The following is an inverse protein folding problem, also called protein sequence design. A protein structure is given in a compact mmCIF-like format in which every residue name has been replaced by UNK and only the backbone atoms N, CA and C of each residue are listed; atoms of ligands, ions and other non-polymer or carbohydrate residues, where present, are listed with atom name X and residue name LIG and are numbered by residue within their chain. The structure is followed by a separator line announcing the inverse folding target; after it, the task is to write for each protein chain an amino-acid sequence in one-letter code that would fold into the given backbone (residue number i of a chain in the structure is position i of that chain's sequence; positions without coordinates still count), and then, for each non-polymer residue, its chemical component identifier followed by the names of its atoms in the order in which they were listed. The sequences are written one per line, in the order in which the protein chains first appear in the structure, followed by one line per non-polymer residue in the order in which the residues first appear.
data_IF_234293457919
#
_entry.id   IF_234293457919
#
_cell.length_a   1.000
_cell.length_b   1.000
_cell.length_c   1.000
_cell.angle_alpha   90.00
_cell.angle_beta   90.00
_cell.angle_gamma   90.00
#
_symmetry.space_group_name_H-M   'P 1'
#
loop_
_entity.id
_entity.type
_entity.pdbx_description
1 polymer ?
#
# COMPACT_ATOMS: atom_id res chain seq x y z
N UNK A 1 23.92 40.64 -8.99
CA UNK A 1 22.79 39.27 -9.27
C UNK A 1 23.26 38.31 -8.02
N UNK A 2 22.76 38.37 -6.46
CA UNK A 2 23.14 37.24 -5.96
C UNK A 2 22.34 36.30 -6.49
N UNK A 3 23.57 35.31 -6.67
CA UNK A 3 23.06 33.85 -7.40
C UNK A 3 21.97 33.15 -6.18
N UNK A 4 20.98 32.55 -6.83
CA UNK A 4 19.87 31.98 -6.05
C UNK A 4 21.19 30.71 -5.83
N UNK A 5 21.11 30.03 -4.58
CA UNK A 5 21.51 29.27 -3.90
C UNK A 5 20.74 28.19 -4.29
N UNK A 6 20.74 26.72 -4.80
CA UNK A 6 20.48 25.32 -4.90
C UNK A 6 19.39 25.36 -3.77
N UNK A 7 18.30 24.43 -3.27
CA UNK A 7 17.68 24.57 -2.44
C UNK A 7 16.70 22.99 -2.88
N UNK A 8 16.48 22.10 -1.53
CA UNK A 8 15.24 21.31 -1.99
C UNK A 8 14.23 21.65 -1.26
N UNK A 9 12.92 21.60 -2.43
CA UNK A 9 11.73 21.66 -2.65
C UNK A 9 10.89 20.90 -2.18
N UNK A 10 9.68 20.99 -1.05
CA UNK A 10 8.54 19.67 -1.47
C UNK A 10 7.59 20.71 -2.61
N UNK A 11 7.57 20.14 -4.21
CA UNK A 11 6.80 20.26 -5.05
C UNK A 11 5.93 19.35 -4.73
N UNK A 12 4.60 20.14 -5.05
CA UNK A 12 2.90 19.95 -4.91
C UNK A 12 2.32 20.33 -6.21
N UNK A 13 1.45 19.50 -6.69
CA UNK A 13 0.23 20.23 -7.33
C UNK A 13 -1.23 19.74 -6.73
N UNK A 14 -2.48 20.40 -6.83
CA UNK A 14 -3.29 20.16 -6.30
C UNK A 14 -3.70 18.77 -7.67
N UNK A 15 -3.39 18.47 -8.52
CA UNK A 15 -3.91 17.48 -9.32
C UNK A 15 -3.13 15.99 -8.97
N UNK A 16 -1.69 16.11 -8.68
CA UNK A 16 -0.93 15.32 -8.27
C UNK A 16 -1.27 14.88 -6.63
N UNK A 17 -1.95 15.60 -5.78
CA UNK A 17 -2.48 15.21 -4.85
C UNK A 17 -3.17 14.77 -5.12
N UNK A 18 -4.55 14.98 -5.37
CA UNK A 18 -5.27 13.68 -5.39
C UNK A 18 -4.97 12.51 -6.63
N UNK A 19 -3.99 12.80 -7.53
CA UNK A 19 -3.95 11.10 -7.83
C UNK A 19 -3.03 10.49 -7.17
N UNK A 20 -2.16 11.26 -6.42
CA UNK A 20 -1.36 10.33 -5.08
C UNK A 20 -2.57 9.81 -3.83
N UNK A 21 -3.42 10.57 -3.56
CA UNK A 21 -4.64 10.08 -2.73
C UNK A 21 -5.64 8.86 -3.14
N UNK A 22 -6.03 8.67 -4.06
CA UNK A 22 -6.33 8.18 -5.31
C UNK A 22 -5.72 6.93 -5.21
N UNK A 23 -4.39 6.77 -5.27
CA UNK A 23 -3.28 5.46 -5.26
C UNK A 23 -3.37 4.96 -4.14
N UNK A 24 -2.75 5.92 -3.33
CA UNK A 24 -2.66 5.77 -1.27
C UNK A 24 -4.28 4.81 -0.78
N UNK A 25 -5.48 5.17 -1.89
CA UNK A 25 -7.00 4.39 -1.19
C UNK A 25 -6.91 3.04 -2.23
N UNK A 26 -6.32 3.23 -3.38
CA UNK A 26 -6.77 1.92 -3.91
C UNK A 26 -5.07 0.67 -3.15
N UNK A 27 -4.78 1.29 -2.94
CA UNK A 27 -3.09 0.36 -1.55
C UNK A 27 -3.68 -0.18 -0.70
N UNK A 28 -4.85 0.94 -0.31
CA UNK A 28 -6.10 0.35 0.77
C UNK A 28 -7.17 -0.51 0.75
N UNK A 29 -7.43 -0.12 -0.40
CA UNK A 29 -8.30 -1.39 -1.15
C UNK A 29 -8.00 -2.34 -1.11
N UNK A 30 -6.57 -2.81 -1.67
CA UNK A 30 -6.05 -3.70 -2.25
C UNK A 30 -5.97 -4.44 -0.79
N UNK A 31 -5.02 -4.21 0.24
CA UNK A 31 -4.69 -4.82 1.47
C UNK A 31 -5.58 -4.95 2.20
N UNK A 32 -6.84 -4.03 2.41
CA UNK A 32 -7.86 -4.98 2.76
C UNK A 32 -8.96 -5.83 2.48
N UNK A 33 -9.03 -5.41 1.22
CA UNK A 33 -9.40 -7.04 0.63
C UNK A 33 -8.61 -8.39 0.76
N UNK A 34 -7.37 -8.16 1.04
CA UNK A 34 -6.47 -9.35 1.02
C UNK A 34 -6.87 -9.93 2.78
N UNK A 35 -6.94 -8.76 3.73
CA UNK A 35 -7.04 -9.31 4.95
C UNK A 35 -8.57 -9.84 5.69
N UNK A 36 -9.41 -9.03 5.17
CA UNK A 36 -10.78 -10.15 4.42
C UNK A 36 -11.36 -11.22 4.41
N UNK A 37 -10.26 -11.63 3.02
CA UNK A 37 -10.09 -12.48 2.31
C UNK A 37 -9.21 -14.16 3.40
N UNK A 38 -8.34 -13.12 4.31
CA UNK A 38 -7.31 -14.10 5.23
C UNK A 38 -8.28 -14.26 6.29
N UNK A 39 -9.54 -12.76 6.61
CA UNK A 39 -10.02 -13.09 7.71
C UNK A 39 -11.15 -14.33 7.92
N UNK A 40 -11.99 -14.30 6.55
CA UNK A 40 -13.01 -14.58 5.99
C UNK A 40 -12.41 -16.65 6.15
N UNK A 41 -11.64 -16.80 5.48
CA UNK A 41 -10.74 -18.18 5.77
C UNK A 41 -10.55 -18.47 6.91
N UNK A 42 -10.21 -17.78 7.78
CA UNK A 42 -9.89 -18.24 9.51
C UNK A 42 -10.66 -18.79 10.15
N UNK A 43 -11.67 -17.26 10.09
CA UNK A 43 -13.23 -17.57 10.82
C UNK A 43 -14.06 -19.01 10.15
N UNK A 44 -14.03 -18.79 8.78
CA UNK A 44 -14.31 -20.60 8.48
C UNK A 44 -13.94 -22.01 9.17
N UNK A 45 -12.74 -21.69 8.72
CA UNK A 45 -11.69 -22.99 9.34
C UNK A 45 -12.11 -23.10 10.94
N UNK A 46 -11.89 -22.00 12.25
CA UNK A 46 -12.17 -22.13 13.50
C UNK A 46 -13.84 -22.16 13.34
N UNK A 47 -14.26 -21.80 12.89
CA UNK A 47 -16.30 -21.33 12.76
C UNK A 47 -16.38 -22.83 12.70
N UNK A 48 -16.14 -23.59 11.31
CA UNK A 48 -16.70 -25.00 11.41
C UNK A 48 -15.68 -26.42 12.41
N UNK A 49 -14.75 -25.70 12.32
CA UNK A 49 -13.79 -27.03 13.24
C UNK A 49 -14.15 -26.90 14.91
N UNK A 50 -14.38 -25.56 15.33
CA UNK A 50 -14.08 -25.38 17.06
C UNK A 50 -15.73 -24.66 17.39
N UNK A 51 -16.52 -23.87 16.60
CA UNK A 51 -17.73 -23.65 17.03
C UNK A 51 -18.66 -23.83 16.08
N UNK A 52 -18.80 -25.28 15.76
CA UNK A 52 -19.60 -25.92 14.76
C UNK A 52 -20.82 -25.89 15.02
N UNK A 53 -21.33 -25.69 16.25
CA UNK A 53 -22.68 -25.26 16.70
C UNK A 53 -23.23 -24.08 16.50
N UNK A 54 -22.44 -23.15 16.43
CA UNK A 54 -22.44 -21.70 16.29
C UNK A 54 -22.35 -20.93 14.88
N UNK A 55 -21.33 -21.80 14.03
CA UNK A 55 -21.46 -21.35 12.96
C UNK A 55 -22.57 -22.15 11.95
N UNK A 56 -23.03 -23.64 12.50
CA UNK A 56 -23.91 -23.78 11.83
C UNK A 56 -25.68 -23.11 12.03
N UNK A 57 -25.93 -22.62 13.90
CA UNK A 57 -26.74 -21.59 13.99
C UNK A 57 -26.97 -20.61 13.59
N UNK A 58 -25.72 -19.34 12.87
CA UNK A 58 -25.81 -18.11 12.43
C UNK A 58 -25.88 -18.52 10.53
N UNK A 59 -25.99 -19.65 9.64
CA UNK A 59 -25.53 -19.98 8.42
C UNK A 59 -24.50 -19.14 8.19
N UNK A 60 -23.12 -19.44 8.52
CA UNK A 60 -21.84 -18.74 7.34
C UNK A 60 -21.55 -18.92 6.78
N UNK A 61 -22.01 -20.10 6.04
CA UNK A 61 -21.80 -20.78 4.44
C UNK A 61 -22.17 -20.19 3.55
N UNK A 62 -23.05 -19.53 3.54
CA UNK A 62 -23.72 -18.63 2.01
C UNK A 62 -22.77 -17.72 2.10
N UNK A 63 -22.84 -16.77 3.47
CA UNK A 63 -21.62 -15.49 3.60
C UNK A 63 -20.99 -15.39 2.89
N UNK A 64 -19.86 -16.80 3.14
CA UNK A 64 -18.59 -16.91 2.65
C UNK A 64 -18.47 -17.40 1.29
N UNK A 65 -18.95 -18.08 1.04
CA UNK A 65 -19.16 -18.66 -0.18
C UNK A 65 -19.33 -17.18 -1.42
N UNK A 66 -20.23 -16.82 -0.86
CA UNK A 66 -20.64 -15.07 -1.63
C UNK A 66 -19.73 -14.30 -1.84
N UNK A 67 -19.12 -14.04 -0.23
CA UNK A 67 -17.98 -13.20 -0.62
C UNK A 67 -16.62 -13.67 -1.01
N UNK A 68 -16.59 -14.22 -1.02
CA UNK A 68 -15.11 -15.41 -2.18
C UNK A 68 -15.61 -14.40 -3.53
N UNK A 69 -16.86 -14.99 -4.23
CA UNK A 69 -17.07 -14.19 -5.71
C UNK A 69 -16.80 -13.11 -5.53
N UNK A 70 -17.09 -11.95 -4.40
CA UNK A 70 -17.15 -10.42 -4.33
C UNK A 70 -15.78 -10.32 -3.91
N UNK A 71 -14.54 -11.36 -3.32
CA UNK A 71 -13.18 -10.66 -3.63
C UNK A 71 -12.41 -10.83 -4.78
N UNK A 72 -12.92 -12.03 -6.21
CA UNK A 72 -12.62 -12.20 -6.99
C UNK A 72 -12.69 -10.61 -7.72
N UNK A 73 -14.42 -10.24 -7.46
CA UNK A 73 -14.85 -9.11 -8.22
C UNK A 73 -14.12 -7.94 -8.30
N UNK A 74 -13.79 -7.65 -6.59
CA UNK A 74 -13.07 -6.27 -6.37
C UNK A 74 -11.31 -6.54 -6.71
N UNK A 75 -11.02 -7.63 -6.77
CA UNK A 75 -9.73 -7.75 -6.59
C UNK A 75 -8.95 -7.42 -8.79
N UNK A 76 -9.98 -8.41 -9.55
CA UNK A 76 -10.44 -8.00 -10.71
C UNK A 76 -10.47 -6.44 -11.20
N UNK A 77 -11.53 -6.15 -10.39
CA UNK A 77 -11.40 -4.23 -10.48
C UNK A 77 -10.01 -3.76 -10.10
N UNK A 78 -9.85 -3.63 -9.03
CA UNK A 78 -8.73 -3.41 -8.47
C UNK A 78 -6.86 -3.91 -9.77
N UNK A 79 -6.97 -4.87 -9.88
CA UNK A 79 -6.24 -5.19 -10.51
C UNK A 79 -5.90 -4.70 -12.05
N UNK A 80 -7.45 -3.96 -12.44
CA UNK A 80 -7.65 -2.74 -13.39
C UNK A 80 -7.16 -1.18 -13.06
N UNK A 81 -7.79 -1.01 -12.04
CA UNK A 81 -7.74 0.14 -11.65
C UNK A 81 -6.29 0.59 -10.99
N UNK A 82 -5.37 0.15 -10.54
CA UNK A 82 -4.13 0.61 -9.54
C UNK A 82 -3.38 1.03 -10.52
N UNK A 83 -2.94 -0.27 -11.59
CA UNK A 83 -2.11 0.61 -12.90
C UNK A 83 -2.49 1.71 -13.48
N UNK A 84 -3.79 2.52 -13.70
CA UNK A 84 -4.45 3.47 -14.58
C UNK A 84 -3.87 4.77 -13.36
N UNK A 85 -4.57 4.55 -11.92
CA UNK A 85 -4.18 5.29 -11.43
C UNK A 85 -2.38 5.76 -11.36
N UNK A 86 -1.79 4.29 -10.95
CA UNK A 86 -0.17 4.80 -10.64
C UNK A 86 0.06 5.35 -12.08
N UNK A 87 -0.39 5.37 -12.89
CA UNK A 87 0.24 5.97 -14.60
C UNK A 87 -0.29 7.97 -14.22
N UNK A 88 -1.32 7.60 -14.24
CA UNK A 88 -2.35 9.05 -13.77
C UNK A 88 -1.51 9.63 -12.91
N UNK A 89 -0.95 9.03 -11.82
CA UNK A 89 -0.19 9.93 -10.65
C UNK A 89 1.06 10.26 -11.22
N UNK A 90 1.77 9.09 -12.14
CA UNK A 90 2.96 9.25 -12.57
C UNK A 90 2.80 10.60 -13.60
N UNK A 91 2.11 11.01 -14.03
CA UNK A 91 2.08 11.74 -15.01
C UNK A 91 2.06 13.47 -14.64
N UNK A 92 1.00 13.16 -13.34
CA UNK A 92 0.45 14.44 -12.66
C UNK A 92 2.10 15.02 -12.06
N UNK A 93 2.86 13.89 -11.11
CA UNK A 93 3.96 14.17 -10.62
C UNK A 93 4.78 14.75 -11.65
N UNK A 94 5.25 14.38 -12.96
CA UNK A 94 6.20 15.19 -13.70
C UNK A 94 5.69 16.15 -13.84
N UNK A 95 4.15 16.48 -14.24
CA UNK A 95 3.93 17.97 -14.43
C UNK A 95 4.35 19.06 -13.25
N UNK A 96 3.92 18.46 -12.21
CA UNK A 96 4.56 19.12 -11.09
C UNK A 96 5.58 19.83 -10.81
N UNK A 97 6.68 18.82 -11.32
CA UNK A 97 7.97 18.61 -11.11
C UNK A 97 8.25 19.76 -12.05
N UNK A 98 7.63 19.50 -13.56
CA UNK A 98 8.16 20.47 -14.54
C UNK A 98 7.24 22.11 -14.14
N UNK A 99 6.36 22.40 -13.57
CA UNK A 99 5.82 23.50 -13.26
C UNK A 99 6.60 24.24 -12.15
N UNK A 100 6.91 23.66 -11.25
CA UNK A 100 7.83 23.65 -9.64
C UNK A 100 9.41 24.20 -10.59
N UNK A 101 9.90 23.50 -11.58
CA UNK A 101 10.93 23.95 -12.15
C UNK A 101 10.96 25.00 -13.17
N UNK A 102 10.39 25.39 -13.47
CA UNK A 102 9.76 26.71 -14.65
C UNK A 102 9.94 27.71 -13.89
N UNK A 103 9.44 27.80 -12.37
CA UNK A 103 8.68 28.78 -11.38
C UNK A 103 10.13 28.86 -10.41
N UNK A 104 10.98 27.95 -10.24
CA UNK A 104 12.49 27.96 -9.69
C UNK A 104 13.24 27.10 -10.14
N UNK A 105 14.58 27.54 -10.68
CA UNK A 105 15.05 26.55 -11.43
C UNK A 105 16.16 25.82 -10.85
N UNK A 106 16.72 26.17 -9.78
CA UNK A 106 17.68 25.64 -8.87
C UNK A 106 16.81 24.78 -7.70
N UNK A 107 15.41 24.84 -8.04
CA UNK A 107 14.85 24.24 -6.81
C UNK A 107 14.93 22.29 -6.64
N UNK A 108 15.08 21.95 -5.96
CA UNK A 108 15.40 20.27 -6.37
C UNK A 108 14.29 19.65 -5.55
N UNK A 109 13.81 18.62 -6.32
CA UNK A 109 12.63 17.65 -5.78
C UNK A 109 13.20 16.97 -4.63
N UNK A 110 12.55 16.39 -3.77
CA UNK A 110 12.78 15.45 -2.89
C UNK A 110 13.01 14.26 -3.14
N UNK A 111 14.07 13.43 -2.48
CA UNK A 111 14.63 12.45 -2.86
C UNK A 111 13.47 10.96 -3.25
N UNK A 112 12.50 11.25 -2.54
CA UNK A 112 11.29 9.97 -2.89
C UNK A 112 10.78 10.34 -4.41
N UNK A 113 10.35 11.96 -4.56
CA UNK A 113 9.66 12.35 -5.79
C UNK A 113 10.37 11.95 -6.77
N UNK A 114 11.99 11.91 -6.99
CA UNK A 114 13.02 11.74 -7.32
C UNK A 114 12.70 10.21 -8.31
N UNK A 115 13.34 9.40 -6.71
CA UNK A 115 13.43 8.04 -6.95
C UNK A 115 12.13 7.36 -7.40
N UNK A 116 11.11 8.23 -7.46
CA UNK A 116 9.74 8.03 -8.39
C UNK A 116 9.44 7.91 -9.64
N UNK A 117 10.32 9.17 -10.14
CA UNK A 117 10.29 9.60 -11.28
C UNK A 117 11.58 8.94 -11.72
N UNK A 118 12.65 7.81 -10.83
CA UNK A 118 14.02 7.45 -11.72
C UNK A 118 13.41 6.57 -13.21
N UNK A 119 11.62 6.33 -13.55
CA UNK A 119 11.66 5.68 -15.04
C UNK A 119 10.37 6.68 -15.52
N UNK A 120 10.46 7.19 -16.91
CA UNK A 120 9.61 7.36 -17.58
C UNK A 120 8.30 7.11 -16.62
N UNK A 121 7.13 7.81 -16.92
CA UNK A 121 5.78 7.61 -16.58
C UNK A 121 5.00 6.82 -17.43
N UNK A 122 5.35 6.86 -18.69
CA UNK A 122 5.31 6.25 -19.61
C UNK A 122 5.59 4.93 -19.83
N UNK A 123 6.66 4.29 -19.17
CA UNK A 123 7.16 2.67 -18.59
C UNK A 123 5.98 1.92 -18.35
N UNK A 124 5.08 2.53 -17.04
CA UNK A 124 4.57 1.81 -16.31
C UNK A 124 3.11 1.37 -16.76
N UNK A 125 2.75 1.98 -18.35
CA UNK A 125 1.53 2.10 -18.93
C UNK A 125 2.01 0.94 -20.29
N UNK A 126 2.98 0.94 -20.63
CA UNK A 126 3.77 -0.36 -21.50
C UNK A 126 4.04 -1.13 -20.71
N UNK A 127 4.33 -1.10 -19.46
CA UNK A 127 4.80 -3.07 -19.22
C UNK A 127 3.28 -3.20 -18.34
N UNK A 128 2.66 -2.85 -17.60
CA UNK A 128 0.98 -2.76 -17.56
C UNK A 128 0.02 -3.33 -18.72
N UNK A 129 0.19 -2.80 -20.02
CA UNK A 129 -0.11 -2.99 -21.39
C UNK A 129 0.40 -4.27 -21.91
N UNK A 130 1.52 -4.53 -21.68
CA UNK A 130 2.71 -6.37 -21.55
C UNK A 130 1.95 -7.16 -20.98
N UNK A 131 1.91 -6.91 -19.81
CA UNK A 131 1.37 -8.19 -18.94
C UNK A 131 0.20 -7.87 -19.09
N UNK A 132 -1.37 -7.36 -19.00
CA UNK A 132 -2.20 -7.51 -19.41
C UNK A 132 -2.53 -8.21 -20.86
N UNK A 133 -1.94 -7.72 -21.87
CA UNK A 133 -1.71 -8.29 -23.03
C UNK A 133 -1.61 -9.91 -23.11
N UNK A 134 -0.72 -10.51 -22.32
CA UNK A 134 0.07 -11.41 -22.50
C UNK A 134 -1.07 -12.48 -21.52
N UNK A 135 -1.32 -11.52 -19.90
CA UNK A 135 -2.18 -12.82 -19.41
C UNK A 135 -3.35 -12.89 -20.43
N UNK A 136 -4.02 -12.02 -21.43
CA UNK A 136 -5.57 -11.99 -21.69
C UNK A 136 -5.53 -12.88 -22.99
N UNK A 137 -4.47 -13.01 -23.31
CA UNK A 137 -3.85 -13.73 -24.67
C UNK A 137 -3.93 -14.95 -24.23
N UNK A 138 -3.05 -15.45 -23.07
CA UNK A 138 -3.08 -16.72 -23.09
C UNK A 138 -4.23 -17.28 -21.98
N UNK A 139 -5.05 -16.70 -21.15
CA UNK A 139 -6.38 -16.71 -20.46
C UNK A 139 -7.00 -17.30 -21.50
N UNK A 140 -7.27 -16.11 -22.85
CA UNK A 140 -8.33 -16.50 -23.88
C UNK A 140 -7.91 -17.82 -24.77
N UNK A 141 -6.67 -17.79 -24.61
CA UNK A 141 -6.08 -19.03 -25.65
C UNK A 141 -6.31 -20.28 -25.53
N UNK A 142 -6.09 -20.55 -24.07
CA UNK A 142 -6.66 -21.69 -22.75
C UNK A 142 -8.13 -21.93 -22.86
N UNK A 143 -9.14 -21.11 -23.22
CA UNK A 143 -10.16 -21.08 -23.13
C UNK A 143 -10.75 -21.55 -24.11
N UNK A 144 -10.33 -20.44 -24.99
CA UNK A 144 -10.47 -21.05 -26.86
C UNK A 144 -10.13 -22.75 -26.95
N UNK A 145 -9.03 -23.50 -26.19
CA UNK A 145 -8.48 -24.87 -26.56
C UNK A 145 -9.52 -25.56 -25.88
N UNK A 146 -9.97 -25.24 -24.45
CA UNK A 146 -11.40 -26.07 -23.98
C UNK A 146 -12.85 -25.48 -24.96
N UNK A 147 -13.10 -24.74 -25.62
CA UNK A 147 -13.82 -24.40 -26.30
C UNK A 147 -13.65 -25.65 -27.84
N UNK A 148 -12.38 -25.88 -28.03
CA UNK A 148 -12.32 -26.36 -28.92
C UNK A 148 -12.39 -28.47 -28.87
N UNK A 149 -11.82 -28.61 -27.44
CA UNK A 149 -11.52 -29.89 -27.20
C UNK A 149 -13.21 -30.18 -26.34
N UNK A 150 -13.84 -29.40 -26.46
CA UNK A 150 -15.39 -30.06 -25.65
C UNK A 150 -16.91 -29.65 -26.07
N UNK A 151 -17.20 -30.22 -26.63
CA UNK A 151 -18.84 -30.64 -27.85
C UNK A 151 -19.41 -29.59 -26.73
N UNK A 152 -20.05 -29.78 -25.47
CA UNK A 152 -20.74 -28.84 -24.68
C UNK A 152 -20.42 -27.15 -24.61
N UNK A 153 -19.56 -27.39 -24.85
CA UNK A 153 -18.95 -25.32 -24.43
C UNK A 153 -18.84 -25.07 -25.82
N UNK A 154 -18.70 -25.75 -27.32
CA UNK A 154 -19.10 -24.94 -28.43
C UNK A 154 -20.23 -24.27 -29.45
N UNK A 155 -21.30 -25.04 -28.48
CA UNK A 155 -22.76 -25.08 -29.09
C UNK A 155 -23.37 -23.71 -28.21
N UNK A 156 -22.28 -23.57 -26.97
CA UNK A 156 -23.19 -22.49 -25.97
C UNK A 156 -22.69 -21.15 -26.13
N UNK A 157 -23.49 -20.48 -26.83
CA UNK A 157 -23.16 -18.84 -27.67
C UNK A 157 -22.88 -18.10 -26.04
N UNK A 158 -23.28 -18.34 -25.27
CA UNK A 158 -22.04 -17.65 -24.15
C UNK A 158 -20.77 -17.82 -23.96
N UNK A 159 -20.20 -19.04 -23.98
CA UNK A 159 -19.15 -18.97 -24.58
C UNK A 159 -18.06 -18.51 -25.47
N UNK A 160 -18.58 -18.51 -26.91
CA UNK A 160 -18.23 -17.43 -27.83
C UNK A 160 -18.50 -16.08 -27.74
N UNK A 161 -19.11 -15.40 -26.72
CA UNK A 161 -19.40 -13.98 -26.35
C UNK A 161 -17.82 -14.04 -25.38
N UNK A 162 -17.97 -14.76 -24.38
CA UNK A 162 -16.64 -14.86 -23.54
C UNK A 162 -15.13 -14.80 -24.14
N UNK A 163 -15.06 -15.54 -25.24
CA UNK A 163 -14.18 -15.28 -26.06
C UNK A 163 -14.23 -13.87 -27.24
N UNK A 164 -15.03 -13.40 -27.70
CA UNK A 164 -15.14 -12.07 -27.48
C UNK A 164 -14.86 -11.23 -27.33
N UNK A 165 -14.97 -11.38 -25.66
CA UNK A 165 -14.78 -10.25 -24.38
C UNK A 165 -13.21 -9.83 -24.50
N UNK A 166 -12.61 -11.54 -24.16
CA UNK A 166 -10.67 -11.62 -24.33
C UNK A 166 -9.91 -10.93 -25.65
N UNK A 167 -10.59 -11.50 -26.83
CA UNK A 167 -10.39 -10.60 -28.29
C UNK A 167 -10.16 -9.43 -27.78
N UNK A 168 -11.70 -8.38 -27.88
CA UNK A 168 -11.20 -6.97 -27.38
C UNK A 168 -10.42 -6.52 -26.41
N UNK A 169 -10.73 -6.80 -25.13
CA UNK A 169 -9.95 -7.06 -24.06
C UNK A 169 -8.02 -6.94 -24.18
N UNK A 170 -7.52 -7.45 -25.00
CA UNK A 170 -6.44 -8.19 -25.75
C UNK A 170 -5.90 -7.28 -26.69
N UNK A 171 -7.38 -6.18 -27.40
CA UNK A 171 -6.82 -5.46 -28.57
C UNK A 171 -6.53 -4.28 -27.90
N UNK A 172 -7.33 -3.90 -26.79
CA UNK A 172 -7.17 -3.14 -25.84
C UNK A 172 -5.90 -2.60 -24.99
N UNK A 173 -5.77 -3.74 -24.69
CA UNK A 173 -4.10 -4.24 -24.47
C UNK A 173 -3.23 -3.69 -24.94
N UNK A 174 -3.05 -4.55 -26.34
CA UNK A 174 -2.08 -4.37 -27.58
C UNK A 174 -1.96 -2.91 -27.70
N UNK A 175 -3.51 -2.08 -28.26
CA UNK A 175 -3.30 -0.48 -28.05
C UNK A 175 -3.18 0.13 -26.96
N UNK A 176 -3.15 -0.13 -25.55
CA UNK A 176 -2.25 0.64 -24.36
C UNK A 176 -0.59 0.37 -24.81
N UNK A 177 -0.12 -1.09 -24.81
CA UNK A 177 1.46 -0.93 -25.43
C UNK A 177 1.86 -0.29 -25.87
N UNK A 178 0.96 -0.19 -27.43
CA UNK A 178 1.80 0.87 -29.14
C UNK A 178 1.70 1.93 -27.82
N UNK A 179 0.81 2.26 -27.08
CA UNK A 179 0.82 4.09 -27.09
C UNK A 179 2.17 4.10 -25.83
N UNK A 180 2.13 3.44 -24.76
CA UNK A 180 2.87 2.91 -24.00
C UNK A 180 4.22 3.27 -24.55
N UNK A 181 4.63 2.74 -25.40
CA UNK A 181 5.79 2.85 -26.28
C UNK A 181 6.24 4.32 -26.68
N UNK A 182 5.56 4.58 -27.35
CA UNK A 182 5.03 6.02 -27.97
C UNK A 182 5.91 6.88 -26.61
N UNK A 183 4.90 7.03 -25.88
CA UNK A 183 5.28 8.03 -24.61
C UNK A 183 5.95 7.79 -24.21
N UNK A 184 7.18 6.45 -24.18
CA UNK A 184 7.99 6.21 -23.35
C UNK A 184 9.03 7.41 -24.18
N UNK A 185 9.23 7.09 -25.92
CA UNK A 185 10.08 7.61 -26.49
C UNK A 185 10.38 9.17 -26.26
N UNK A 186 9.39 10.07 -25.99
CA UNK A 186 8.77 11.26 -25.44
C UNK A 186 9.05 11.90 -24.69
N UNK A 187 8.97 10.67 -23.42
CA UNK A 187 9.12 11.13 -21.77
C UNK A 187 10.20 11.00 -21.29
N UNK A 188 11.42 10.10 -22.25
CA UNK A 188 12.55 10.08 -21.86
C UNK A 188 12.96 10.89 -21.85
N UNK A 189 13.13 11.72 -22.64
CA UNK A 189 13.77 13.02 -23.60
C UNK A 189 13.99 13.74 -22.52
N UNK A 190 12.62 14.52 -22.20
CA UNK A 190 11.88 14.94 -20.87
C UNK A 190 12.54 14.75 -19.62
N UNK A 191 12.39 13.52 -19.24
CA UNK A 191 13.50 13.16 -18.03
C UNK A 191 14.76 13.48 -17.80
N UNK A 192 15.43 13.16 -18.75
CA UNK A 192 17.12 12.65 -19.28
C UNK A 192 17.17 14.38 -18.85
N UNK A 193 16.43 15.72 -19.30
CA UNK A 193 16.92 16.88 -19.09
C UNK A 193 16.99 16.96 -17.83
N UNK A 194 15.80 16.85 -16.77
CA UNK A 194 15.31 17.21 -15.69
C UNK A 194 16.67 16.17 -14.72
N UNK A 195 16.84 14.90 -15.11
CA UNK A 195 18.18 14.03 -14.42
C UNK A 195 19.13 14.87 -14.43
N UNK A 196 19.77 15.06 -15.65
CA UNK A 196 20.75 15.77 -15.84
C UNK A 196 21.05 16.85 -15.05
N UNK A 197 19.84 17.68 -14.98
CA UNK A 197 19.85 18.89 -14.00
C UNK A 197 20.29 18.93 -12.26
N UNK A 198 19.45 17.75 -11.89
CA UNK A 198 19.35 17.34 -10.57
C UNK A 198 20.54 16.74 -9.72
N UNK A 199 21.40 15.92 -11.23
CA UNK A 199 22.83 15.82 -11.15
C UNK A 199 23.85 16.97 -11.00
N UNK A 200 23.37 18.24 -11.18
CA UNK A 200 23.95 19.29 -11.16
C UNK A 200 23.84 19.79 -9.78
N UNK A 201 22.98 19.98 -9.76
CA UNK A 201 21.96 20.73 -8.11
C UNK A 201 21.83 20.45 -7.25
N UNK A 202 21.83 18.88 -7.20
CA UNK A 202 21.96 18.07 -6.01
C UNK A 202 23.17 18.08 -4.65
N UNK A 203 24.17 18.24 -4.91
CA UNK A 203 25.63 18.39 -4.58
C UNK A 203 25.30 19.49 -4.12
N UNK A 204 24.97 20.65 -5.00
CA UNK A 204 25.03 22.83 -4.61
C UNK A 204 23.80 22.23 -3.47
N UNK A 205 22.58 22.03 -3.27
CA UNK A 205 22.00 21.49 -2.52
C UNK A 205 22.39 21.71 -1.17
N UNK A 206 22.61 20.20 -1.05
CA UNK A 206 23.47 19.20 -0.17
C UNK A 206 24.36 19.94 0.73
N UNK A 207 25.50 21.03 -0.11
CA UNK A 207 26.27 21.56 0.36
C UNK A 207 25.63 22.92 0.56
N UNK A 208 25.03 23.52 0.36
CA UNK A 208 24.32 24.29 0.94
C UNK A 208 23.06 24.33 2.21
N UNK A 209 22.84 23.33 2.35
CA UNK A 209 21.95 23.02 3.30
C UNK A 209 23.34 22.36 4.45
N UNK A 210 24.46 21.88 4.25
CA UNK A 210 25.24 21.78 5.65
C UNK A 210 26.10 23.20 5.70
N UNK A 211 26.23 24.02 5.02
CA UNK A 211 26.92 25.10 5.35
C UNK A 211 25.71 25.76 6.35
N UNK A 212 24.25 25.87 6.08
CA UNK A 212 23.79 26.72 7.02
C UNK A 212 23.64 25.67 8.12
N UNK A 213 23.63 24.41 8.24
CA UNK A 213 23.24 23.55 9.61
C UNK A 213 24.38 23.77 10.36
N UNK A 214 25.99 23.90 9.84
CA UNK A 214 27.10 24.23 10.83
C UNK A 214 27.02 26.12 11.01
N UNK A 215 26.52 26.90 10.82
CA UNK A 215 25.94 28.23 11.18
C UNK A 215 24.42 28.16 11.90
N UNK A 216 24.28 26.92 11.82
CA UNK A 216 22.59 27.25 12.79
C UNK A 216 23.36 26.89 14.09
N UNK A 217 22.73 27.22 15.20
CA UNK A 217 22.57 27.25 16.99
C UNK A 217 22.13 25.55 16.74
N UNK A 218 22.79 24.76 17.62
CA UNK A 218 22.46 23.70 17.99
C UNK A 218 21.48 23.47 19.17
N UNK A 219 20.51 23.20 19.03
CA UNK A 219 19.21 23.05 19.37
C UNK A 219 18.79 21.40 20.43
N UNK A 220 18.17 21.88 21.01
CA UNK A 220 17.41 20.48 22.34
C UNK A 220 16.26 20.18 21.59
N UNK A 221 16.27 18.92 21.32
CA UNK A 221 15.53 18.03 20.58
C UNK A 221 14.14 18.15 21.52
N UNK A 222 12.86 18.43 21.19
CA UNK A 222 11.74 18.06 22.36
C UNK A 222 11.66 16.40 22.34
N UNK A 223 11.32 15.66 23.63
CA UNK A 223 11.54 14.61 24.20
C UNK A 223 10.50 13.84 23.22
N UNK A 224 9.15 13.74 22.45
CA UNK A 224 8.74 13.05 21.71
C UNK A 224 9.28 12.78 20.59
N UNK A 225 10.38 13.44 19.81
CA UNK A 225 10.94 13.45 18.55
C UNK A 225 12.27 12.26 19.19
N UNK A 226 12.94 12.72 20.40
CA UNK A 226 13.55 11.91 20.44
C UNK A 226 13.67 10.22 21.40
N UNK A 227 12.18 10.32 21.13
CA UNK A 227 11.97 8.81 21.71
C UNK A 227 12.08 7.39 20.95
N UNK A 228 12.40 6.30 21.23
CA UNK A 228 13.09 5.45 20.83
C UNK A 228 11.61 4.68 19.90
N UNK A 229 10.17 4.84 19.93
CA UNK A 229 9.33 4.75 20.05
C UNK A 229 9.72 3.87 18.33
N UNK A 230 9.87 4.25 17.89
CA UNK A 230 9.57 3.75 15.96
C UNK A 230 10.33 2.12 16.29
N UNK A 231 11.66 1.81 17.05
CA UNK A 231 12.17 0.75 16.83
C UNK A 231 11.56 -0.34 17.46
N UNK A 232 10.68 0.31 18.79
CA UNK A 232 9.84 -0.99 19.33
C UNK A 232 8.41 -1.23 18.34
N UNK A 233 7.75 -0.11 17.57
CA UNK A 233 6.79 -0.42 17.06
C UNK A 233 7.22 -1.33 15.86
N UNK A 234 8.66 -0.58 15.14
CA UNK A 234 8.76 -2.09 14.40
C UNK A 234 9.31 -3.51 14.53
N UNK A 235 9.30 -3.82 16.08
CA UNK A 235 9.95 -5.16 16.72
C UNK A 235 8.66 -5.51 16.80
N UNK A 236 7.21 -4.87 17.52
CA UNK A 236 6.04 -5.50 18.16
C UNK A 236 5.64 -5.84 16.43
N UNK A 237 5.64 -5.28 15.47
CA UNK A 237 4.69 -4.98 14.63
C UNK A 237 5.63 -6.10 13.56
N UNK A 238 7.30 -6.87 13.86
CA UNK A 238 7.59 -7.87 13.35
C UNK A 238 7.30 -9.35 14.13
N UNK A 239 7.48 -9.16 15.49
CA UNK A 239 6.75 -10.36 16.14
C UNK A 239 5.53 -10.78 15.72
N UNK A 240 4.26 -9.24 15.78
CA UNK A 240 2.95 -9.83 15.35
C UNK A 240 3.30 -10.40 13.97
N UNK A 241 3.51 -10.13 13.08
CA UNK A 241 3.49 -10.53 11.88
C UNK A 241 4.21 -11.82 11.68
N UNK A 242 5.43 -12.87 12.95
CA UNK A 242 6.04 -13.80 12.82
C UNK A 242 4.61 -14.50 13.69
N UNK A 243 4.13 -14.17 14.29
CA UNK A 243 3.50 -14.84 15.08
C UNK A 243 2.11 -14.60 14.25
N UNK A 244 1.56 -14.03 13.55
CA UNK A 244 0.49 -14.33 13.14
C UNK A 244 0.95 -15.55 11.53
N UNK A 245 1.98 -15.39 11.14
CA UNK A 245 2.33 -16.57 10.08
C UNK A 245 2.41 -17.74 10.86
N UNK A 246 2.87 -17.99 11.44
CA UNK A 246 3.16 -19.48 12.33
C UNK A 246 1.51 -19.61 12.54
N UNK A 247 1.16 -19.02 13.25
CA UNK A 247 -0.51 -19.10 13.73
C UNK A 247 -1.14 -19.41 12.28
N UNK A 248 -0.56 -18.90 11.24
CA UNK A 248 -1.62 -19.23 9.73
C UNK A 248 -1.30 -20.38 9.34
N UNK A 249 0.33 -21.02 9.46
CA UNK A 249 0.72 -21.71 9.41
C UNK A 249 0.40 -23.24 9.95
N UNK A 250 0.22 -23.14 11.56
CA UNK A 250 -0.52 -24.23 12.40
C UNK A 250 -1.83 -24.36 11.99
N UNK A 251 -2.70 -23.29 11.65
CA UNK A 251 -3.84 -23.53 10.88
C UNK A 251 -4.59 -24.30 9.65
N UNK A 252 -3.27 -24.11 8.79
CA UNK A 252 -3.33 -24.68 7.61
C UNK A 252 -3.07 -25.95 7.89
N UNK A 253 -1.44 -26.52 8.86
CA UNK A 253 -1.29 -27.82 8.86
C UNK A 253 -2.52 -28.63 9.43
N UNK A 254 -2.96 -27.92 10.23
CA UNK A 254 -4.48 -28.54 10.69
C UNK A 254 -5.43 -29.29 9.98
N UNK A 255 -5.69 -28.03 9.30
CA UNK A 255 -6.84 -28.12 7.99
C UNK A 255 -6.21 -29.32 7.18
N UNK A 256 -4.90 -29.44 6.66
CA UNK A 256 -4.36 -30.82 5.78
C UNK A 256 -4.22 -32.01 6.58
N UNK A 257 -4.23 -32.31 7.72
CA UNK A 257 -4.13 -33.32 8.30
C UNK A 257 -5.69 -33.74 8.11
N UNK A 258 -6.81 -33.11 8.28
CA UNK A 258 -8.19 -33.66 7.99
C UNK A 258 -8.87 -33.70 6.37
N UNK A 259 -8.31 -32.66 5.15
CA UNK A 259 -8.60 -32.81 4.22
C UNK A 259 -7.23 -33.05 3.65
N UNK A 260 -6.55 -33.75 3.18
CA UNK A 260 -5.30 -34.01 2.11
C UNK A 260 -5.91 -33.95 0.65
N UNK A 261 -7.07 -33.83 0.20
CA UNK A 261 -7.20 -32.92 -1.23
C UNK A 261 -8.62 -33.27 -1.08
N UNK A 262 -9.10 -31.92 -2.20
CA UNK A 262 -10.72 -31.63 -1.87
C UNK A 262 -11.28 -32.58 -2.59
N UNK A 263 -11.08 -33.51 -2.99
CA UNK A 263 -12.18 -34.50 -3.56
C UNK A 263 -11.71 -35.85 -2.49
N UNK A 264 -11.16 -35.59 -1.71
CA UNK A 264 -11.04 -36.78 -0.63
C UNK A 264 -11.77 -36.77 0.12
N UNK A 265 -11.89 -38.44 0.72
CA UNK A 265 -12.95 -38.14 2.03
C UNK A 265 -12.00 -37.88 3.34
N UNK A 266 -12.74 -37.15 4.43
CA UNK A 266 -11.98 -36.63 5.51
C UNK A 266 -11.84 -37.65 5.89
N UNK A 267 -10.20 -37.48 6.36
CA UNK A 267 -9.15 -38.48 7.37
C UNK A 267 -9.67 -38.20 8.46
N UNK A 268 -10.11 -39.48 9.41
CA UNK A 268 -10.75 -39.55 10.72
C UNK A 268 -9.68 -39.95 11.73
N UNK A 269 -9.14 -39.53 12.71
CA UNK A 269 -7.66 -39.85 13.46
C UNK A 269 -8.54 -40.95 14.67
N UNK A 270 -6.94 -41.34 15.17
CA UNK A 270 -8.47 -41.66 16.63
C UNK A 270 -7.82 -40.54 17.71
N UNK A 271 -8.73 -40.68 18.85
CA UNK A 271 -9.29 -40.00 19.58
C UNK A 271 -7.89 -38.68 20.22
N UNK A 272 -6.73 -39.30 20.48
CA UNK A 272 -5.75 -38.33 20.67
C UNK A 272 -5.44 -37.36 19.75
N UNK A 273 -4.95 -37.90 18.94
CA UNK A 273 -4.80 -37.38 17.42
C UNK A 273 -5.56 -35.88 17.37
N UNK A 274 -7.13 -36.77 16.82
CA UNK A 274 -8.23 -35.50 16.56
C UNK A 274 -8.41 -34.56 17.80
N UNK A 275 -8.34 -34.59 19.37
CA UNK A 275 -8.01 -33.65 20.05
C UNK A 275 -6.71 -32.72 19.83
N UNK A 276 -5.68 -33.35 19.51
CA UNK A 276 -4.64 -32.53 19.03
C UNK A 276 -5.20 -31.70 17.85
N UNK A 277 -5.71 -32.27 16.83
CA UNK A 277 -6.29 -31.35 15.60
C UNK A 277 -6.81 -30.14 16.31
N UNK A 278 -7.67 -30.23 16.95
CA UNK A 278 -8.63 -29.22 17.51
C UNK A 278 -8.18 -28.33 18.24
N UNK A 279 -7.16 -28.93 19.57
CA UNK A 279 -6.10 -27.56 20.06
C UNK A 279 -5.82 -26.86 19.08
N UNK A 280 -4.83 -27.37 17.94
CA UNK A 280 -4.35 -26.95 17.46
C UNK A 280 -5.07 -25.86 16.40
N UNK A 281 -6.38 -26.56 15.92
CA UNK A 281 -7.17 -25.37 15.43
C UNK A 281 -7.49 -23.80 16.39
N UNK A 282 -8.28 -24.69 17.56
CA UNK A 282 -8.87 -23.24 18.41
C UNK A 282 -7.50 -22.53 18.73
N UNK A 283 -6.36 -22.75 19.55
CA UNK A 283 -5.31 -22.28 19.83
C UNK A 283 -4.43 -21.59 18.83
N UNK A 284 -4.52 -21.81 17.48
CA UNK A 284 -3.95 -21.13 16.44
C UNK A 284 -4.87 -20.10 15.62
N UNK A 285 -6.48 -20.28 15.84
CA UNK A 285 -7.69 -19.40 15.87
C UNK A 285 -7.47 -18.16 16.89
N UNK A 286 -7.35 -18.64 18.43
CA UNK A 286 -7.20 -17.46 19.22
C UNK A 286 -6.08 -16.66 19.06
N UNK A 287 -4.93 -17.54 18.70
CA UNK A 287 -3.73 -16.41 18.84
C UNK A 287 -3.85 -15.33 17.54
N UNK A 288 -4.42 -15.59 16.50
CA UNK A 288 -4.53 -14.83 15.00
C UNK A 288 -5.57 -13.54 15.47
N UNK A 289 -6.78 -13.80 16.41
CA UNK A 289 -7.47 -13.13 16.75
C UNK A 289 -6.90 -12.11 17.89
N UNK A 290 -6.35 -12.45 18.65
CA UNK A 290 -5.16 -11.86 19.47
C UNK A 290 -4.22 -11.26 18.97
N UNK A 291 -3.78 -11.40 17.82
CA UNK A 291 -2.67 -11.23 16.97
C UNK A 291 -3.28 -9.51 16.35
N UNK A 292 -4.66 -10.14 15.67
CA UNK A 292 -5.67 -9.08 14.91
C UNK A 292 -5.64 -7.98 16.03
N UNK A 293 -6.21 -7.90 16.74
CA UNK A 293 -6.70 -7.09 18.33
C UNK A 293 -5.35 -6.51 18.23
N UNK A 294 -4.52 -7.31 19.10
CA UNK A 294 -3.25 -6.68 18.84
C UNK A 294 -2.60 -5.94 17.64
N UNK A 295 -2.98 -6.13 16.63
CA UNK A 295 -2.34 -5.15 15.25
C UNK A 295 -3.10 -3.95 15.02
N UNK A 296 -4.49 -4.05 15.69
CA UNK A 296 -5.34 -3.08 15.50
C UNK A 296 -4.88 -1.85 16.61
N UNK A 297 -4.82 -2.13 17.68
CA UNK A 297 -4.15 -1.51 19.05
C UNK A 297 -2.58 -1.00 18.75
N UNK A 298 -1.83 -1.77 17.60
CA UNK A 298 -0.72 -1.65 17.49
C UNK A 298 -0.90 -0.08 16.33
N UNK A 299 -1.85 -0.36 15.42
CA UNK A 299 -1.93 0.34 14.33
C UNK A 299 -2.31 1.94 14.84
N UNK A 300 -3.54 1.47 16.01
CA UNK A 300 -4.27 3.22 16.39
C UNK A 300 -3.22 3.48 17.34
N UNK A 301 -2.29 3.07 17.70
CA UNK A 301 -1.22 4.05 18.50
C UNK A 301 -0.64 4.42 17.48
N UNK A 302 -0.16 3.40 17.11
CA UNK A 302 0.92 3.76 15.53
C UNK A 302 0.80 5.03 15.17
N UNK A 303 -0.61 5.61 14.33
CA UNK A 303 -1.52 6.45 13.98
C UNK A 303 -1.67 7.68 15.31
N UNK A 304 -1.69 7.76 16.52
CA UNK A 304 -1.83 8.55 17.28
C UNK A 304 -0.21 9.07 18.05
N UNK A 305 0.67 8.20 17.83
CA UNK A 305 1.76 8.80 18.21
C UNK A 305 2.54 9.38 16.93
N UNK A 306 2.11 8.52 15.92
CA UNK A 306 2.58 9.39 14.52
C UNK A 306 2.58 11.22 14.34
N UNK A 307 0.43 10.96 15.00
CA UNK A 307 0.53 12.76 14.51
C UNK A 307 1.03 13.39 15.88
N UNK A 308 0.78 13.20 17.10
CA UNK A 308 1.36 14.12 18.36
C UNK A 308 2.75 14.08 17.94
N UNK A 309 3.58 13.62 17.37
CA UNK A 309 5.22 13.88 16.28
C UNK A 309 4.80 15.08 15.37
N UNK A 310 4.37 14.69 14.34
CA UNK A 310 4.16 15.64 13.69
C UNK A 310 3.62 17.37 13.83
N UNK A 311 2.81 16.85 15.21
CA UNK A 311 2.19 18.00 15.73
C UNK A 311 3.27 18.75 16.28
N UNK A 312 4.06 17.90 17.28
CA UNK A 312 5.27 18.31 18.38
C UNK A 312 6.59 19.40 17.07
N UNK A 313 6.65 18.53 16.11
CA UNK A 313 7.81 18.67 14.49
C UNK A 313 7.15 20.19 14.06
N UNK A 314 5.77 20.23 13.88
CA UNK A 314 5.36 21.38 13.15
C UNK A 314 5.34 22.64 14.37
N UNK A 315 5.12 22.63 15.70
CA UNK A 315 5.51 23.64 16.54
C UNK A 315 6.68 23.81 16.90
N UNK A 316 7.59 23.21 16.80
CA UNK A 316 8.68 23.13 17.17
C UNK A 316 9.83 24.12 16.01
N UNK A 317 9.25 23.92 14.72
CA UNK A 317 9.86 24.41 13.32
C UNK A 317 8.58 25.79 13.24
N UNK A 318 8.07 25.92 14.08
CA UNK A 318 7.16 27.64 13.49
C UNK A 318 7.76 28.52 13.75
N UNK A 319 8.15 28.98 14.43
CA UNK A 319 8.98 30.09 14.73
C UNK A 319 10.23 30.34 13.64
N UNK A 320 10.62 29.34 12.85
CA UNK A 320 11.35 29.98 11.63
C UNK A 320 12.73 29.75 11.67
N UNK A 321 13.16 29.47 13.21
CA UNK A 321 14.40 29.71 13.67
C UNK A 321 14.84 28.79 13.27
N UNK A 322 16.45 29.05 12.60
CA UNK A 322 17.49 27.85 11.98
C UNK A 322 18.08 27.06 13.41
N UNK A 323 18.37 25.67 13.05
CA UNK A 323 18.10 24.86 14.16
C UNK A 323 19.82 23.60 13.40
N UNK A 324 20.16 23.04 14.31
CA UNK A 324 21.27 22.35 13.72
C UNK A 324 21.19 20.74 15.02
N UNK A 325 20.59 19.69 14.16
CA UNK A 325 19.99 18.54 15.10
C UNK A 325 20.13 17.62 14.10
N UNK A 326 20.65 16.30 14.78
CA UNK A 326 21.01 14.91 14.06
C UNK A 326 19.60 14.42 12.90
N UNK A 327 19.86 14.64 11.90
CA UNK A 327 19.11 14.60 10.83
C UNK A 327 18.11 13.17 10.82
N UNK A 328 19.04 11.46 11.45
CA UNK A 328 17.97 10.91 11.82
C UNK A 328 17.08 10.96 12.65
N UNK A 329 17.00 12.08 13.46
CA UNK A 329 15.72 12.14 14.44
C UNK A 329 14.56 12.68 13.75
N UNK A 330 14.74 13.22 12.48
CA UNK A 330 13.50 14.03 11.69
C UNK A 330 13.52 13.51 10.23
N UNK A 331 14.27 12.52 10.06
CA UNK A 331 14.54 11.54 8.82
C UNK A 331 13.10 11.07 8.29
N UNK A 332 12.72 10.28 9.35
CA UNK A 332 11.49 9.44 9.51
C UNK A 332 10.19 10.41 9.31
N UNK A 333 9.88 11.90 9.89
CA UNK A 333 8.97 12.22 9.75
C UNK A 333 8.79 13.00 8.35
N UNK A 334 10.46 13.31 8.04
CA UNK A 334 9.83 13.73 6.82
C UNK A 334 9.95 13.06 5.08
N UNK A 335 10.45 11.38 5.56
CA UNK A 335 10.31 10.92 4.35
C UNK A 335 9.47 9.37 4.35
N UNK A 336 8.70 9.67 5.91
CA UNK A 336 7.95 8.81 6.38
C UNK A 336 6.51 9.01 5.82
N UNK A 337 5.61 7.77 5.77
CA UNK A 337 4.32 7.82 5.60
C UNK A 337 3.73 8.54 6.80
N UNK A 338 3.04 9.58 6.59
CA UNK A 338 2.27 10.47 7.62
C UNK A 338 1.42 9.69 8.55
N UNK A 339 0.44 10.07 9.23
CA UNK A 339 -0.49 9.97 10.01
C UNK A 339 -1.34 9.92 9.43
N UNK A 340 -2.10 10.67 8.65
CA UNK A 340 -3.25 11.19 7.77
C UNK A 340 -3.28 9.99 6.91
N UNK A 341 -2.56 9.67 6.08
CA UNK A 341 -1.96 8.90 4.84
C UNK A 341 -1.95 7.54 5.77
N UNK A 342 -1.29 7.30 6.99
CA UNK A 342 -1.99 6.06 7.64
C UNK A 342 -3.32 5.95 8.25
N UNK A 343 -3.88 6.92 8.66
CA UNK A 343 -5.30 6.54 8.86
C UNK A 343 -6.18 6.58 7.10
N UNK A 344 -5.67 7.17 5.96
CA UNK A 344 -6.36 6.78 4.62
C UNK A 344 -6.44 5.59 4.57
N UNK A 345 -5.36 4.65 4.69
CA UNK A 345 -5.01 3.20 4.35
C UNK A 345 -6.21 2.55 5.01
N UNK A 346 -6.00 3.17 6.98
CA UNK A 346 -6.77 2.41 7.77
C UNK A 346 -8.41 2.07 7.51
N UNK A 347 -8.74 3.32 6.97
CA UNK A 347 -10.26 3.29 7.04
C UNK A 347 -11.11 3.36 5.26
N UNK A 348 -9.46 2.99 4.83
CA UNK A 348 -10.05 2.14 3.07
C UNK A 348 -10.17 0.39 3.20
N UNK A 349 -8.68 -0.02 4.13
CA UNK A 349 -8.99 -1.11 4.24
C UNK A 349 -10.27 -1.33 4.72
N UNK A 350 -10.27 -1.13 6.49
CA UNK A 350 -12.23 -1.29 6.89
C UNK A 350 -13.33 -1.14 5.74
N UNK A 351 -13.06 -0.20 4.96
CA UNK A 351 -14.44 -0.29 3.67
C UNK A 351 -14.19 -1.12 2.76
N UNK A 352 -13.23 -1.42 2.15
CA UNK A 352 -12.97 -2.48 1.44
C UNK A 352 -13.43 -3.89 2.17
N UNK A 353 -12.98 -4.53 3.30
CA UNK A 353 -14.06 -5.43 4.34
C UNK A 353 -15.24 -5.27 4.35
N UNK A 354 -15.80 -4.14 4.95
CA UNK A 354 -17.43 -3.75 4.65
C UNK A 354 -18.08 -4.08 3.55
N UNK A 355 -17.48 -3.71 2.40
CA UNK A 355 -17.98 -4.16 1.50
C UNK A 355 -17.88 -5.32 0.50
N UNK A 356 -16.72 -5.86 1.46
CA UNK A 356 -16.62 -7.71 0.80
C UNK A 356 -17.99 -8.10 1.40
N UNK A 357 -17.98 -8.07 2.56
CA UNK A 357 -18.72 -8.43 3.68
C UNK A 357 -20.29 -8.26 3.21
N UNK A 358 -20.77 -6.94 2.85
CA UNK A 358 -21.96 -6.27 2.60
C UNK A 358 -22.50 -6.83 1.57
N UNK A 359 -21.51 -7.34 0.59
CA UNK A 359 -22.47 -7.24 -0.76
C UNK A 359 -22.37 -9.26 -0.73
N UNK A 360 -21.12 -9.79 0.08
CA UNK A 360 -21.41 -11.37 0.24
C UNK A 360 -22.62 -11.21 1.11
N UNK A 361 -22.82 -10.58 1.99
CA UNK A 361 -24.31 -10.75 2.25
C UNK A 361 -25.58 -10.52 1.81
N UNK A 362 -25.51 -9.80 1.11
CA UNK A 362 -26.05 -9.39 0.21
C UNK A 362 -26.83 -10.50 -1.04
N UNK A 363 -25.60 -11.12 -2.31
CA UNK A 363 -25.64 -11.78 -2.47
C UNK A 363 -26.24 -13.43 -1.92
N UNK A 364 -25.72 -13.53 -0.84
CA UNK A 364 -26.27 -14.82 -0.13
C UNK A 364 -27.69 -14.35 0.74
N UNK A 365 -28.62 -12.99 0.33
CA UNK A 365 -29.79 -12.97 1.00
C UNK A 365 -29.64 -12.86 2.61
N UNK A 366 -28.37 -12.78 3.46
CA UNK A 366 -28.27 -13.20 4.45
C UNK A 366 -28.92 -12.28 5.42
N UNK A 367 -29.87 -12.40 6.37
CA UNK A 367 -31.02 -11.46 6.66
C UNK A 367 -30.20 -11.46 7.75
N UNK A 368 -29.25 -11.46 8.79
CA UNK A 368 -28.61 -11.63 10.29
C UNK A 368 -27.78 -10.48 10.21
N UNK A 369 -27.70 -9.51 9.00
CA UNK A 369 -26.82 -8.08 8.93
C UNK A 369 -27.62 -6.99 8.04
N UNK A 370 -27.47 -6.03 8.71
CA UNK A 370 -28.12 -4.66 8.08
C UNK A 370 -27.28 -4.40 6.83
N UNK A 371 -27.36 -5.14 5.73
CA UNK A 371 -26.35 -4.61 4.35
C UNK A 371 -26.48 -3.26 4.39
N UNK A 372 -27.67 -3.13 4.06
CA UNK A 372 -27.68 -1.73 4.00
C UNK A 372 -26.70 -0.76 4.84
N UNK A 373 -26.68 -0.63 5.74
CA UNK A 373 -25.92 0.16 6.77
C UNK A 373 -24.80 -0.03 6.84
N UNK A 374 -24.21 -1.30 6.33
CA UNK A 374 -22.73 -1.80 6.49
C UNK A 374 -22.17 -1.40 4.85
N UNK A 375 -22.95 -1.60 3.66
CA UNK A 375 -22.80 -0.61 2.73
C UNK A 375 -22.50 0.31 2.41
N UNK A 376 -23.70 1.41 2.91
CA UNK A 376 -23.07 2.69 3.22
C UNK A 376 -21.97 3.10 4.14
N UNK A 377 -22.00 2.26 5.35
CA UNK A 377 -20.76 2.60 5.78
C UNK A 377 -19.22 2.54 5.15
N UNK A 378 -18.86 1.45 4.39
CA UNK A 378 -17.78 1.32 3.47
C UNK A 378 -17.82 1.97 2.75
N UNK A 379 -18.65 2.84 1.63
CA UNK A 379 -18.79 4.06 0.91
C UNK A 379 -18.34 5.10 1.52
N UNK A 380 -18.64 5.36 2.66
CA UNK A 380 -18.40 6.49 3.41
C UNK A 380 -17.06 6.10 4.58
N UNK A 381 -16.55 5.18 4.44
CA UNK A 381 -14.83 5.26 5.19
C UNK A 381 -14.15 5.56 3.70
N UNK A 382 -14.46 4.71 2.74
CA UNK A 382 -13.42 4.81 1.22
C UNK A 382 -13.78 6.18 0.85
N UNK A 383 -14.51 6.69 0.90
CA UNK A 383 -14.54 8.33 0.71
C UNK A 383 -13.81 9.36 1.46
N UNK A 384 -14.17 8.83 2.80
CA UNK A 384 -13.24 9.62 4.10
C UNK A 384 -11.87 9.30 3.81
N UNK A 385 -11.74 8.30 3.38
CA UNK A 385 -10.29 8.17 3.27
C UNK A 385 -9.95 8.70 2.81
N UNK A 386 -10.11 8.88 1.16
CA UNK A 386 -9.77 9.62 0.23
C UNK A 386 -10.03 11.04 0.23
N UNK A 387 -11.09 11.77 1.03
CA UNK A 387 -11.05 13.11 1.46
C UNK A 387 -9.58 13.80 2.23
N UNK A 388 -9.41 13.03 3.29
CA UNK A 388 -8.63 12.90 4.24
C UNK A 388 -7.19 13.23 3.50
N UNK A 389 -7.15 12.25 2.57
CA UNK A 389 -5.70 12.40 2.24
C UNK A 389 -5.62 13.19 1.29
N UNK A 390 -6.65 13.48 0.02
CA UNK A 390 -6.12 14.46 -0.59
C UNK A 390 -6.39 16.21 0.08
N UNK A 391 -7.34 16.31 0.90
CA UNK A 391 -7.44 17.53 2.09
C UNK A 391 -5.96 17.81 3.46
N UNK A 392 -5.11 16.84 3.28
CA UNK A 392 -3.48 16.72 3.93
C UNK A 392 -2.30 17.12 3.16
N UNK A 393 -3.03 16.83 1.76
CA UNK A 393 -1.68 17.39 1.12
C UNK A 393 -1.36 18.75 1.06
N UNK A 394 -2.21 19.17 0.60
CA UNK A 394 -1.46 21.05 1.04
C UNK A 394 -1.20 21.14 2.11
N UNK A 395 -1.41 20.43 3.55
CA UNK A 395 -0.90 21.02 4.61
C UNK A 395 0.49 20.88 4.87
N UNK A 396 0.54 18.90 4.68
CA UNK A 396 1.79 18.66 4.86
C UNK A 396 2.74 18.40 3.94
N UNK A 397 2.48 19.22 2.27
CA UNK A 397 3.68 19.98 1.90
C UNK A 397 4.28 21.31 2.76
N UNK A 398 3.33 22.22 3.03
CA UNK A 398 3.62 23.69 3.92
C UNK A 398 4.19 23.10 5.84
N UNK A 399 4.31 21.72 6.22
CA UNK A 399 4.42 21.46 7.10
C UNK A 399 5.69 20.93 6.84
N UNK A 400 5.83 20.42 6.00
CA UNK A 400 7.34 19.24 5.62
C UNK A 400 8.24 20.59 5.28
N UNK A 401 8.14 21.29 4.39
CA UNK A 401 8.98 22.67 3.68
C UNK A 401 9.48 23.51 5.19
N UNK A 402 8.51 23.86 5.75
CA UNK A 402 8.56 24.69 6.82
C UNK A 402 9.62 24.07 8.11
N UNK A 403 10.21 22.71 8.09
CA UNK A 403 10.52 22.08 8.77
C UNK A 403 12.46 21.65 7.65
N UNK A 404 11.89 21.52 6.57
CA UNK A 404 13.18 21.82 5.89
C UNK A 404 13.99 23.24 5.86
N UNK A 405 13.18 23.86 5.82
CA UNK A 405 13.80 25.45 5.92
C UNK A 405 13.77 25.73 7.09
N UNK A 406 13.62 25.10 8.45
CA UNK A 406 14.12 25.16 9.60
C UNK A 406 15.54 24.34 10.30
N UNK A 407 15.67 23.54 9.74
CA UNK A 407 16.56 22.08 9.66
C UNK A 407 17.40 21.87 9.10
N UNK A 408 17.18 22.34 7.99
CA UNK A 408 18.44 22.04 6.65
C UNK A 408 18.92 20.43 6.70
N UNK A 409 17.98 19.29 6.60
CA UNK A 409 18.24 18.11 6.63
C UNK A 409 19.00 17.40 5.28
N UNK A 410 19.19 18.22 4.69
CA UNK A 410 19.66 17.66 3.25
C UNK A 410 19.26 16.69 2.17
N UNK A 411 19.24 15.66 1.30
CA UNK A 411 18.12 15.20 0.68
C UNK A 411 17.91 13.85 1.73
N UNK A 412 17.52 13.77 2.46
CA UNK A 412 16.66 12.91 3.02
C UNK A 412 15.82 11.96 2.37
N UNK A 413 15.64 10.80 2.47
CA UNK A 413 15.11 9.49 1.43
C UNK A 413 15.86 8.40 2.27
N UNK A 414 14.27 7.67 2.69
CA UNK A 414 14.70 6.42 3.21
C UNK A 414 15.97 5.73 2.23
N UNK A 415 17.38 5.56 3.15
CA UNK A 415 18.29 5.16 3.04
C UNK A 415 17.87 3.38 3.21
N UNK A 416 17.74 2.69 1.89
CA UNK A 416 18.04 1.15 1.79
C UNK A 416 18.49 0.81 3.23
N UNK A 417 17.55 -0.16 4.00
CA UNK A 417 17.65 -0.57 5.17
C UNK A 417 19.15 -1.41 5.14
N UNK A 418 19.80 -2.08 4.07
CA UNK A 418 20.51 -2.66 3.58
C UNK A 418 22.56 -1.86 4.01
N UNK A 419 22.54 -0.41 3.99
CA UNK A 419 23.54 0.40 4.25
C UNK A 419 23.74 0.28 5.32
N UNK A 420 23.10 0.28 6.85
CA UNK A 420 23.68 0.67 8.01
C UNK A 420 24.62 -0.87 8.34
N UNK A 421 24.73 -2.22 7.80
CA UNK A 421 25.69 -3.16 8.24
C UNK A 421 27.33 -2.59 7.99
N UNK A 422 27.14 -1.69 6.15
CA UNK A 422 28.77 -1.07 5.57
C UNK A 422 29.09 -0.33 6.33
N UNK A 423 28.45 0.69 7.08
CA UNK A 423 28.72 2.13 7.42
C UNK A 423 29.33 1.40 9.22
N UNK A 424 28.70 0.62 9.71
CA UNK A 424 29.23 0.05 11.14
C UNK A 424 30.06 -0.69 10.80
N UNK A 425 30.40 -1.54 9.85
CA UNK A 425 31.28 -2.34 9.86
C UNK A 425 32.98 -1.76 9.15
N UNK A 426 32.95 -0.57 8.46
CA UNK A 426 33.79 0.17 8.05
C UNK A 426 34.29 1.41 9.21
N UNK A 427 33.19 1.61 10.03
CA UNK A 427 33.84 2.82 11.37
C UNK A 427 34.63 1.42 12.32
N UNK A 428 33.65 0.35 12.52
CA UNK A 428 34.71 -0.85 13.44
C UNK A 428 36.12 -1.07 13.07
N UNK A 429 36.22 -0.80 11.75
CA UNK A 429 37.84 -1.30 10.91
C UNK A 429 38.56 -0.05 11.41
N UNK A 430 37.89 1.14 11.28
CA UNK A 430 38.78 2.08 11.33
C UNK A 430 38.89 3.01 13.06
N UNK A 431 38.34 2.38 14.16
CA UNK A 431 38.63 1.98 15.30
C UNK A 431 39.71 0.56 15.41
#
# INVERSE_FOLDING_TARGET
MTRRAAVFVEVSSPGWAFWRAALDTCVGLSVGTLYTFLGIVVVGIVGEEALSSLYWQIDLDPLFRASMGVILLIAAVLAIVVPFVLVAERFAALRAVEASARENPDAVPERSLRTELAKAPAAYLQTTGTVLFWCLVGLGALFALAVVFTEDLREDGVVWAVLLVFAVLALAAAMLRRLGRRLVERDDARMRDHWSRWKQLVPRAEACDSDRREAAIRAVVPQWLSTPSRRTLGRVARVLLTATLVSLGASMISVFMRQQCRNCDPVYWNEPIENGIDVLSLSSGAALAVCAALGILAWVGGVVLQFARERALTRWVSDGASRSVDVSLVEPLLSGTRSMVRLQLGLTAVGAGAAVVGMGALWAEWAAMDTRAVLLTAVVLIALGLAVGWADARRSRRERQLARDALFPGDVGRVDEDKPAAITRERRRRR
#
